data_IF_228293030462
#
_entry.id   IF_228293030462
#
_cell.length_a   1.000
_cell.length_b   1.000
_cell.length_c   1.000
_cell.angle_alpha   90.00
_cell.angle_beta   90.00
_cell.angle_gamma   90.00
#
_symmetry.space_group_name_H-M   'P 1'
#
loop_
_entity.id
_entity.type
_entity.pdbx_description
1 polymer ?
#
# COMPACT_ATOMS: atom_id res chain seq x y z
N UNK A 1 -8.69 36.93 82.22
CA UNK A 1 -7.24 36.16 82.48
C UNK A 1 -7.32 34.68 82.20
N UNK A 2 -6.60 34.57 80.92
CA UNK A 2 -5.52 33.64 80.35
C UNK A 2 -6.10 33.17 79.08
N UNK A 3 -4.67 33.36 78.42
CA UNK A 3 -4.30 33.17 77.14
C UNK A 3 -3.82 32.07 76.85
N UNK A 4 -4.58 30.87 76.37
CA UNK A 4 -3.67 29.65 75.20
C UNK A 4 -3.77 29.57 73.82
N UNK A 5 -2.69 30.06 73.25
CA UNK A 5 -2.44 29.86 72.07
C UNK A 5 -2.14 28.42 71.13
N UNK A 6 -3.06 28.19 70.54
CA UNK A 6 -2.75 26.89 70.03
C UNK A 6 -1.88 26.83 68.49
N UNK A 7 -0.87 26.57 68.23
CA UNK A 7 -0.43 26.62 66.88
C UNK A 7 -0.89 25.77 66.02
N UNK A 8 -2.13 26.10 64.95
CA UNK A 8 -1.76 24.82 64.09
C UNK A 8 -0.93 24.87 63.22
N UNK A 9 -0.08 23.51 63.07
CA UNK A 9 0.86 23.27 61.77
C UNK A 9 -0.01 23.22 60.77
N UNK A 10 0.65 23.77 59.42
CA UNK A 10 -0.65 23.37 58.07
C UNK A 10 0.49 22.55 57.46
N UNK A 11 0.17 21.15 57.50
CA UNK A 11 0.70 19.78 56.83
C UNK A 11 0.46 20.33 55.66
N UNK A 12 1.05 20.35 54.75
CA UNK A 12 0.54 21.00 53.03
C UNK A 12 0.90 19.50 52.14
N UNK A 13 0.11 18.85 51.97
CA UNK A 13 0.41 17.62 51.60
C UNK A 13 0.26 18.36 49.95
N UNK A 14 1.19 17.83 49.42
CA UNK A 14 1.95 18.10 48.04
C UNK A 14 0.97 16.64 47.06
N UNK A 15 0.00 16.82 46.69
CA UNK A 15 -0.67 15.50 46.02
C UNK A 15 -0.27 15.97 44.51
N UNK A 16 1.03 15.07 44.36
CA UNK A 16 1.30 15.01 43.13
C UNK A 16 0.36 13.91 42.36
N UNK A 17 0.16 14.38 41.05
CA UNK A 17 -1.03 13.80 39.83
C UNK A 17 -0.13 13.50 39.10
N UNK A 18 0.30 12.24 39.00
CA UNK A 18 0.64 11.38 37.69
C UNK A 18 -0.43 11.55 36.87
N UNK A 19 0.04 12.41 35.78
CA UNK A 19 -0.72 12.38 34.53
C UNK A 19 -0.13 10.90 33.75
N UNK A 20 -0.92 10.37 34.09
CA UNK A 20 -0.88 8.85 33.21
C UNK A 20 -1.26 9.41 31.74
N UNK A 21 -0.03 9.65 31.23
CA UNK A 21 -0.12 9.63 29.20
C UNK A 21 -0.87 8.04 28.98
N UNK A 22 -2.82 7.81 28.62
CA UNK A 22 -2.72 6.57 28.41
C UNK A 22 -2.70 7.04 26.83
N UNK A 23 -1.48 6.59 26.39
CA UNK A 23 -1.04 6.10 24.83
C UNK A 23 -2.54 5.20 24.67
N UNK A 24 -3.55 5.37 24.27
CA UNK A 24 -5.12 4.90 23.69
C UNK A 24 -4.67 4.28 22.52
N UNK A 25 -4.87 2.87 22.05
CA UNK A 25 -4.46 2.00 20.47
C UNK A 25 -5.11 3.56 19.98
N UNK A 26 -3.63 4.01 18.63
CA UNK A 26 -3.86 4.59 17.63
C UNK A 26 -4.83 3.95 16.65
N UNK A 27 -5.89 3.88 16.46
CA UNK A 27 -6.64 3.62 15.31
C UNK A 27 -6.22 4.07 14.17
N UNK A 28 -5.27 3.38 13.53
CA UNK A 28 -4.40 3.65 12.45
C UNK A 28 -5.68 3.33 11.49
N UNK A 29 -6.01 4.02 11.03
CA UNK A 29 -6.83 4.37 9.66
C UNK A 29 -6.12 4.02 8.51
N UNK A 30 -5.98 2.17 8.25
CA UNK A 30 -5.22 2.12 7.00
C UNK A 30 -6.01 2.63 6.04
N UNK A 31 -5.83 3.06 4.63
CA UNK A 31 -5.92 3.15 3.64
C UNK A 31 -7.11 2.52 3.16
N UNK A 32 -8.52 2.99 3.12
CA UNK A 32 -9.07 2.09 2.07
C UNK A 32 -9.39 2.43 0.19
N UNK A 33 -9.20 1.22 0.01
CA UNK A 33 -9.47 1.60 -1.39
C UNK A 33 -11.05 0.76 -1.64
N UNK A 34 -12.01 1.40 -2.54
CA UNK A 34 -12.88 0.74 -3.20
C UNK A 34 -12.18 -0.24 -4.51
N UNK A 35 -12.58 -0.77 -4.75
CA UNK A 35 -12.01 -1.73 -6.09
C UNK A 35 -13.11 -2.68 -6.77
N UNK A 36 -14.39 -2.35 -6.25
CA UNK A 36 -16.07 -2.39 -7.06
C UNK A 36 -17.15 -1.60 -6.48
N UNK A 37 -18.19 -1.48 -7.02
CA UNK A 37 -19.39 -0.51 -6.24
C UNK A 37 -19.39 -1.15 -4.73
N UNK A 38 -19.34 -1.72 -4.07
CA UNK A 38 -19.57 -2.32 -2.78
C UNK A 38 -18.27 -2.26 -2.20
N UNK A 39 -17.47 -2.84 -2.16
CA UNK A 39 -16.19 -3.61 -1.71
C UNK A 39 -14.76 -2.40 -1.83
N UNK A 40 -14.66 -2.17 -0.39
CA UNK A 40 -13.64 -1.47 0.00
C UNK A 40 -12.64 -2.12 1.05
N UNK A 41 -11.63 -1.93 0.67
CA UNK A 41 -10.18 -3.03 1.44
C UNK A 41 -9.51 -2.18 1.75
N UNK A 42 -8.64 -2.79 2.52
CA UNK A 42 -7.66 -1.72 3.34
C UNK A 42 -6.15 -2.35 2.79
N UNK A 43 -5.39 -0.88 2.45
CA UNK A 43 -4.19 -0.80 2.05
C UNK A 43 -3.36 -1.84 3.07
N UNK A 44 -2.14 -3.00 2.99
CA UNK A 44 -0.83 -2.80 3.44
C UNK A 44 0.25 -1.70 3.65
N UNK A 45 0.89 -1.99 4.91
CA UNK A 45 1.56 -0.70 4.87
C UNK A 45 2.74 -0.66 3.82
N UNK A 46 3.72 0.00 3.55
CA UNK A 46 4.90 0.08 2.49
C UNK A 46 5.54 -0.82 3.10
N UNK A 47 6.11 -0.76 4.80
CA UNK A 47 6.68 -2.01 5.15
C UNK A 47 7.04 -2.86 4.78
N UNK A 48 5.76 -3.84 4.25
CA UNK A 48 5.04 -4.82 4.80
C UNK A 48 5.41 -5.75 3.03
N UNK A 49 6.01 -4.92 2.11
CA UNK A 49 6.78 -5.76 0.78
C UNK A 49 8.06 -6.54 1.39
N UNK A 50 8.22 -5.94 2.72
CA UNK A 50 9.91 -6.71 3.31
C UNK A 50 11.12 -6.05 2.26
N UNK A 51 11.59 -5.66 1.17
CA UNK A 51 12.65 -4.80 1.13
C UNK A 51 12.36 -3.56 0.56
N UNK A 52 13.56 -2.71 0.29
CA UNK A 52 13.21 -1.07 -0.72
C UNK A 52 13.49 -1.96 -2.14
N UNK A 53 12.72 -0.84 -3.07
CA UNK A 53 12.69 -1.43 -4.56
C UNK A 53 12.34 0.35 -5.30
N UNK A 54 13.69 0.04 -5.94
CA UNK A 54 13.30 1.30 -7.06
C UNK A 54 13.27 0.17 -8.53
N UNK A 55 12.32 0.64 -9.63
CA UNK A 55 11.82 0.13 -10.43
C UNK A 55 12.00 1.19 -11.68
N UNK A 56 12.15 0.70 -12.83
CA UNK A 56 11.68 1.69 -13.65
C UNK A 56 10.71 0.20 -14.79
N UNK A 57 9.43 0.60 -15.09
CA UNK A 57 9.17 -0.28 -15.91
C UNK A 57 7.71 0.20 -17.09
N UNK A 58 7.80 -0.31 -18.26
CA UNK A 58 6.69 -0.26 -19.37
C UNK A 58 5.66 -0.67 -18.89
N UNK A 59 3.91 -0.03 -18.32
CA UNK A 59 2.54 -0.83 -18.42
C UNK A 59 1.64 -0.23 -19.85
N UNK A 60 1.59 -1.38 -20.05
CA UNK A 60 0.78 -1.58 -21.16
C UNK A 60 -0.77 -1.89 -20.57
N UNK A 61 -1.88 -1.09 -20.32
CA UNK A 61 -3.14 -1.28 -19.86
C UNK A 61 -4.31 -1.53 -20.90
N UNK A 62 -4.97 -2.70 -20.96
CA UNK A 62 -6.19 -2.79 -22.38
C UNK A 62 -7.51 -2.93 -21.41
N UNK A 63 -8.43 -2.68 -22.30
CA UNK A 63 -9.98 -2.46 -21.45
C UNK A 63 -10.94 -2.58 -23.11
N UNK A 64 -11.54 -3.39 -23.37
CA UNK A 64 -12.30 -3.70 -24.12
C UNK A 64 -11.54 -3.17 -25.40
N UNK A 65 -11.76 -2.01 -26.68
CA UNK A 65 -10.95 -2.11 -27.69
C UNK A 65 -9.69 -1.03 -27.39
N UNK A 66 -9.61 -0.46 -25.97
CA UNK A 66 -9.04 0.76 -25.75
C UNK A 66 -7.23 0.18 -24.88
N UNK A 67 -6.08 0.56 -25.89
CA UNK A 67 -5.03 -0.03 -25.23
C UNK A 67 -4.40 1.45 -25.01
N UNK A 68 -4.00 1.47 -23.70
CA UNK A 68 -2.97 2.61 -23.49
C UNK A 68 -1.43 2.02 -23.26
N UNK A 69 -0.40 2.80 -23.46
CA UNK A 69 0.78 2.71 -22.74
C UNK A 69 1.30 3.47 -21.90
N UNK A 70 2.24 2.95 -20.82
CA UNK A 70 2.84 4.52 -19.88
C UNK A 70 3.68 3.51 -19.40
N UNK A 71 4.86 4.40 -19.55
CA UNK A 71 6.12 4.51 -18.45
C UNK A 71 6.19 5.19 -17.42
N UNK A 72 6.90 3.73 -16.01
CA UNK A 72 6.45 4.43 -14.86
C UNK A 72 7.78 4.16 -14.55
N UNK A 73 8.03 4.96 -13.29
CA UNK A 73 9.03 4.49 -11.92
C UNK A 73 8.19 4.42 -10.73
N UNK A 74 8.97 3.91 -9.88
CA UNK A 74 8.24 3.18 -8.88
C UNK A 74 9.61 3.01 -8.19
N UNK A 75 8.93 3.83 -6.62
CA UNK A 75 9.65 3.31 -5.05
C UNK A 75 8.83 3.44 -4.59
N UNK A 76 9.69 1.85 -3.74
CA UNK A 76 9.20 1.81 -2.43
C UNK A 76 10.22 1.98 -1.31
N UNK A 77 10.03 2.34 -0.20
CA UNK A 77 10.80 2.24 1.19
C UNK A 77 9.58 1.92 2.48
N UNK A 78 10.45 1.29 3.61
CA UNK A 78 9.68 1.14 5.11
C UNK A 78 8.46 2.14 5.35
N UNK A 79 8.57 3.04 4.27
CA UNK A 79 7.76 4.65 5.18
C UNK A 79 6.47 4.96 3.95
N UNK A 80 6.99 4.49 2.70
CA UNK A 80 6.10 5.11 1.30
C UNK A 80 6.23 4.49 0.29
N UNK A 81 4.90 4.66 -0.32
CA UNK A 81 5.36 3.99 -2.53
C UNK A 81 5.06 5.32 -2.56
N UNK A 82 5.83 5.60 -3.79
CA UNK A 82 5.97 6.92 -5.43
C UNK A 82 5.42 6.53 -6.45
N UNK A 83 4.95 6.68 -7.23
CA UNK A 83 4.77 5.89 -8.64
C UNK A 83 4.78 6.93 -9.62
N UNK A 84 5.47 7.48 -10.35
CA UNK A 84 5.11 8.49 -11.29
C UNK A 84 5.02 7.98 -12.65
N UNK A 85 4.14 8.54 -13.38
CA UNK A 85 3.92 8.14 -14.93
C UNK A 85 3.89 9.11 -15.81
N UNK A 86 4.52 8.47 -16.93
CA UNK A 86 5.32 9.55 -18.47
C UNK A 86 4.26 9.24 -19.61
N UNK A 87 4.23 10.49 -20.28
CA UNK A 87 4.47 10.50 -21.35
C UNK A 87 5.30 9.98 -21.95
N UNK A 88 5.06 9.49 -23.51
CA UNK A 88 6.22 9.35 -24.58
C UNK A 88 7.59 10.19 -24.86
N UNK A 89 7.04 11.12 -24.20
CA UNK A 89 7.24 12.82 -24.47
C UNK A 89 8.03 13.28 -23.20
N UNK A 90 7.96 11.93 -21.85
CA UNK A 90 8.91 12.54 -20.63
C UNK A 90 7.95 13.24 -19.69
N UNK A 91 7.02 13.90 -20.11
CA UNK A 91 6.04 14.56 -19.35
C UNK A 91 5.45 13.96 -18.26
N UNK A 92 5.76 14.26 -17.31
CA UNK A 92 5.02 13.55 -15.95
C UNK A 92 3.32 13.73 -15.97
N UNK A 93 2.68 12.87 -16.15
CA UNK A 93 1.24 12.44 -16.67
C UNK A 93 0.57 12.14 -15.12
N UNK A 94 0.90 11.47 -14.47
CA UNK A 94 0.64 10.85 -12.76
C UNK A 94 2.05 11.14 -12.24
N UNK A 95 1.18 11.37 -11.08
CA UNK A 95 2.55 11.30 -9.81
C UNK A 95 1.33 10.90 -8.64
N UNK A 96 1.82 9.65 -7.88
CA UNK A 96 0.69 9.17 -6.76
C UNK A 96 1.93 8.66 -5.31
N UNK A 97 1.39 9.30 -3.98
CA UNK A 97 2.14 8.61 -3.15
C UNK A 97 1.00 7.64 -2.28
N UNK A 98 1.67 7.41 -1.40
CA UNK A 98 0.94 6.50 -0.24
C UNK A 98 2.01 6.47 0.87
N UNK A 99 1.68 7.04 1.70
CA UNK A 99 2.97 7.42 2.98
C UNK A 99 1.48 7.26 4.35
N UNK A 100 1.85 6.80 5.54
CA UNK A 100 0.69 7.18 6.47
C UNK A 100 -0.76 7.01 6.27
N UNK A 101 -0.67 5.65 5.64
CA UNK A 101 -2.31 5.65 5.57
C UNK A 101 -2.88 6.60 4.32
N UNK A 102 -2.14 7.56 4.37
CA UNK A 102 -2.83 8.68 2.98
C UNK A 102 -1.96 8.34 1.49
N UNK A 103 -3.23 8.23 0.55
CA UNK A 103 -3.03 8.31 -0.64
C UNK A 103 -3.14 9.81 -1.15
N UNK A 104 -2.04 10.22 -1.51
CA UNK A 104 -1.90 11.49 -2.59
C UNK A 104 -1.85 11.27 -4.03
N UNK A 105 -2.27 11.69 -5.17
CA UNK A 105 -2.48 11.71 -6.22
C UNK A 105 -2.28 12.70 -7.02
N UNK A 106 -1.98 13.61 -8.12
CA UNK A 106 -2.28 14.22 -9.39
C UNK A 106 -1.50 13.77 -10.85
N UNK A 107 -2.97 14.12 -11.22
CA UNK A 107 -3.20 13.64 -12.51
C UNK A 107 -2.66 15.00 -13.53
N UNK A 108 -2.04 14.98 -14.52
CA UNK A 108 -1.90 16.06 -15.59
C UNK A 108 -3.77 16.69 -15.79
N UNK A 109 -3.79 17.89 -15.90
CA UNK A 109 -5.34 18.49 -16.35
C UNK A 109 -5.57 18.01 -17.84
N UNK A 110 -6.72 17.33 -17.50
CA UNK A 110 -7.39 17.16 -19.07
C UNK A 110 -6.77 15.47 -19.43
N UNK A 111 -6.81 14.62 -18.56
CA UNK A 111 -5.85 13.47 -18.31
C UNK A 111 -6.98 12.69 -17.56
N UNK A 112 -7.34 13.07 -16.49
CA UNK A 112 -8.35 12.62 -15.26
C UNK A 112 -9.35 11.16 -16.12
N UNK A 113 -10.01 11.50 -16.99
CA UNK A 113 -11.02 10.60 -17.40
C UNK A 113 -10.47 9.61 -18.17
N UNK A 114 -8.94 9.54 -18.48
CA UNK A 114 -8.28 8.56 -19.61
C UNK A 114 -7.15 7.75 -18.53
N UNK A 115 -6.69 7.96 -17.83
CA UNK A 115 -6.40 7.16 -16.80
C UNK A 115 -7.47 6.24 -15.28
N UNK A 116 -6.88 5.27 -14.82
CA UNK A 116 -7.79 4.60 -13.97
C UNK A 116 -7.67 5.65 -12.90
N UNK A 117 -8.30 5.26 -11.94
CA UNK A 117 -8.79 5.87 -10.25
C UNK A 117 -6.89 5.91 -9.69
N UNK A 118 -6.40 6.92 -9.34
CA UNK A 118 -5.02 6.31 -8.33
C UNK A 118 -5.07 5.40 -7.62
N UNK A 119 -5.87 5.32 -6.50
CA UNK A 119 -6.41 4.41 -5.75
C UNK A 119 -6.30 2.91 -6.35
N UNK A 120 -7.13 2.81 -7.49
CA UNK A 120 -6.96 1.06 -8.31
C UNK A 120 -5.53 1.22 -8.75
N UNK A 121 -4.86 2.44 -9.29
CA UNK A 121 -3.52 2.02 -9.62
C UNK A 121 -2.41 1.30 -8.65
N UNK A 122 -2.78 1.87 -6.99
CA UNK A 122 -2.44 1.72 -6.19
C UNK A 122 -2.45 0.01 -5.65
N UNK A 123 -4.10 -0.08 -5.61
CA UNK A 123 -4.32 -1.37 -5.29
C UNK A 123 -3.75 -2.48 -6.13
N UNK A 124 -3.60 -2.05 -7.30
CA UNK A 124 -3.21 -3.46 -8.23
C UNK A 124 -1.68 -3.53 -8.40
N UNK A 125 -1.09 -2.47 -8.45
CA UNK A 125 0.63 -2.33 -7.69
C UNK A 125 0.61 -3.03 -6.64
N UNK A 126 0.25 -3.01 -5.20
CA UNK A 126 0.57 -3.40 -4.29
C UNK A 126 0.17 -4.89 -4.37
N UNK A 127 -1.25 -5.17 -4.81
CA UNK A 127 -1.55 -6.69 -4.87
C UNK A 127 -0.92 -7.84 -5.68
N UNK A 128 -0.03 -7.10 -6.67
CA UNK A 128 1.03 -7.70 -7.82
C UNK A 128 2.53 -7.98 -6.95
N UNK A 129 3.23 -6.97 -6.32
CA UNK A 129 3.91 -7.24 -5.23
C UNK A 129 4.40 -7.40 -3.79
N UNK A 130 3.01 -7.04 -3.12
CA UNK A 130 3.63 -7.75 -1.57
C UNK A 130 3.35 -9.08 -1.60
N UNK A 131 3.91 -9.49 -0.29
CA UNK A 131 3.54 -11.00 -0.16
C UNK A 131 2.08 -11.00 0.58
N UNK A 132 1.47 -12.30 -0.14
CA UNK A 132 0.05 -12.48 0.59
C UNK A 132 -0.14 -11.93 2.02
N UNK A 133 0.74 -12.74 2.87
CA UNK A 133 0.62 -12.27 4.36
C UNK A 133 0.32 -11.24 4.77
N UNK A 134 0.39 -9.90 3.92
CA UNK A 134 0.43 -8.61 3.62
C UNK A 134 -1.18 -8.04 3.60
N UNK A 135 -1.70 -9.21 3.10
CA UNK A 135 -3.16 -9.27 2.17
C UNK A 135 -3.84 -10.10 3.36
N UNK A 136 -3.43 -10.59 4.12
CA UNK A 136 -4.55 -11.95 4.65
C UNK A 136 -5.71 -11.41 5.63
N UNK A 137 -5.65 -9.98 6.57
CA UNK A 137 -6.58 -9.58 6.90
C UNK A 137 -7.14 -8.93 5.98
N UNK A 138 -7.09 -7.99 5.49
CA UNK A 138 -7.92 -6.98 4.57
C UNK A 138 -8.69 -8.14 3.79
N UNK A 139 -8.18 -9.33 2.92
CA UNK A 139 -9.25 -9.66 2.08
C UNK A 139 -10.19 -10.84 2.79
N UNK A 140 -9.64 -11.77 4.35
CA UNK A 140 -10.73 -11.99 5.26
C UNK A 140 -11.58 -11.03 5.56
N UNK A 141 -11.20 -9.26 5.87
CA UNK A 141 -12.72 -8.70 6.12
C UNK A 141 -13.42 -8.71 5.34
N UNK A 142 -13.30 -8.59 4.40
CA UNK A 142 -14.30 -8.20 3.21
C UNK A 142 -14.79 -10.35 2.62
N UNK A 143 -14.36 -11.30 3.21
CA UNK A 143 -14.66 -12.44 2.86
C UNK A 143 -13.91 -12.94 1.36
N UNK A 144 -12.75 -12.63 0.91
CA UNK A 144 -11.80 -12.74 -0.12
C UNK A 144 -11.01 -13.80 0.30
N UNK A 145 -10.13 -14.42 -1.01
CA UNK A 145 -9.01 -14.71 -0.21
C UNK A 145 -8.38 -14.87 -1.14
N UNK A 146 -7.21 -15.26 -1.14
CA UNK A 146 -5.52 -15.23 -2.32
C UNK A 146 -5.24 -16.36 -2.32
N UNK A 147 -4.87 -17.15 -3.01
CA UNK A 147 -4.44 -18.61 -3.70
C UNK A 147 -2.97 -17.94 -4.53
N UNK A 148 -1.77 -18.56 -4.12
CA UNK A 148 -0.34 -18.32 -4.58
C UNK A 148 0.37 -19.72 -4.80
N UNK A 149 0.65 -19.63 -6.05
CA UNK A 149 2.05 -20.65 -6.81
C UNK A 149 3.18 -19.95 -6.77
N UNK A 150 4.11 -20.57 -7.37
CA UNK A 150 5.37 -20.20 -8.06
C UNK A 150 5.45 -19.15 -8.85
N UNK A 151 4.50 -18.86 -9.52
CA UNK A 151 4.08 -18.13 -11.05
C UNK A 151 3.07 -17.51 -11.39
N UNK A 152 1.86 -18.15 -10.17
CA UNK A 152 0.45 -17.13 -10.48
C UNK A 152 0.05 -16.92 -9.17
N UNK A 153 -0.86 -16.04 -8.86
CA UNK A 153 -1.50 -15.56 -7.52
C UNK A 153 -3.27 -15.61 -8.26
N UNK A 154 -4.00 -16.05 -7.65
CA UNK A 154 -5.20 -15.94 -7.87
C UNK A 154 -6.09 -15.15 -6.25
N UNK A 155 -6.77 -14.19 -7.14
CA UNK A 155 -7.77 -13.71 -5.27
C UNK A 155 -9.37 -14.13 -5.81
N UNK A 156 -10.02 -14.77 -5.24
CA UNK A 156 -11.06 -15.02 -5.14
C UNK A 156 -12.32 -14.26 -4.30
N UNK A 157 -13.53 -14.22 -4.27
CA UNK A 157 -15.01 -13.41 -3.74
C UNK A 157 -14.74 -14.56 -2.63
N UNK A 158 -16.04 -14.02 -1.85
CA UNK A 158 -16.71 -15.15 -0.67
C UNK A 158 -17.56 -16.11 -1.53
N UNK A 159 -17.51 -16.02 -3.04
CA UNK A 159 -18.33 -17.46 -3.51
C UNK A 159 -17.24 -18.29 -3.95
N UNK A 160 -15.89 -18.13 -3.88
CA UNK A 160 -14.67 -18.70 -4.53
C UNK A 160 -14.88 -17.95 -5.93
N UNK A 161 -15.15 -17.22 -6.34
CA UNK A 161 -15.15 -16.99 -8.07
C UNK A 161 -13.52 -16.07 -8.02
N UNK A 162 -13.38 -16.43 -8.91
CA UNK A 162 -11.91 -16.17 -9.53
C UNK A 162 -12.62 -14.47 -9.86
N UNK A 163 -11.64 -13.41 -8.81
CA UNK A 163 -11.78 -12.24 -10.14
C UNK A 163 -10.52 -11.84 -10.40
N UNK A 164 -9.27 -11.96 -9.60
CA UNK A 164 -7.71 -11.30 -10.25
C UNK A 164 -7.58 -12.60 -10.52
N UNK A 165 -6.37 -12.55 -11.55
CA UNK A 165 -5.14 -13.32 -12.01
C UNK A 165 -4.07 -12.78 -12.27
N UNK A 166 -3.00 -13.12 -11.74
CA UNK A 166 -1.70 -12.47 -12.14
C UNK A 166 -0.79 -13.29 -11.81
N UNK A 167 0.13 -13.31 -13.20
CA UNK A 167 0.81 -14.61 -13.73
C UNK A 167 2.33 -13.56 -13.48
N UNK A 168 3.13 -14.32 -13.34
CA UNK A 168 4.61 -14.27 -13.36
C UNK A 168 5.57 -14.67 -13.91
N UNK A 169 6.48 -14.13 -14.72
CA UNK A 169 7.58 -14.23 -15.54
C UNK A 169 9.04 -14.15 -15.15
N UNK A 170 9.46 -13.98 -13.78
CA UNK A 170 10.34 -14.21 -13.75
C UNK A 170 11.36 -15.39 -13.41
N UNK A 171 12.63 -15.07 -13.58
CA UNK A 171 13.13 -16.54 -13.42
C UNK A 171 13.71 -16.90 -11.90
N UNK A 172 13.96 -15.95 -11.26
CA UNK A 172 13.74 -16.10 -9.54
C UNK A 172 12.20 -15.86 -8.54
N UNK A 173 11.61 -16.53 -8.43
CA UNK A 173 10.15 -16.63 -7.87
C UNK A 173 10.37 -15.55 -6.30
N UNK A 174 11.41 -15.17 -5.60
CA UNK A 174 11.66 -14.39 -4.90
C UNK A 174 11.45 -12.86 -5.28
N UNK A 175 12.09 -12.98 -7.17
CA UNK A 175 11.98 -11.10 -7.34
C UNK A 175 10.98 -11.32 -8.80
N UNK A 176 9.85 -11.66 -8.20
CA UNK A 176 8.86 -11.42 -9.00
C UNK A 176 9.22 -10.22 -9.82
N UNK A 177 9.34 -8.98 -9.51
CA UNK A 177 9.08 -7.65 -9.91
C UNK A 177 10.50 -7.70 -11.48
N UNK A 178 11.47 -8.86 -11.37
CA UNK A 178 12.28 -8.53 -12.36
C UNK A 178 11.52 -9.74 -13.60
N UNK A 179 10.67 -9.99 -13.30
CA UNK A 179 10.36 -10.22 -14.86
C UNK A 179 9.01 -9.14 -15.32
N UNK A 180 8.69 -9.85 -16.19
CA UNK A 180 7.16 -9.47 -16.59
C UNK A 180 5.96 -10.29 -15.94
N UNK A 181 5.15 -8.98 -15.63
CA UNK A 181 3.97 -9.67 -15.11
C UNK A 181 2.97 -9.21 -15.96
N UNK A 182 1.51 -10.14 -16.05
CA UNK A 182 0.32 -10.19 -16.06
C UNK A 182 -0.59 -9.86 -15.31
N UNK A 183 -1.15 -8.85 -15.76
CA UNK A 183 -2.46 -8.84 -13.93
C UNK A 183 -3.89 -8.75 -15.31
N UNK A 184 -4.57 -9.66 -15.02
CA UNK A 184 -5.95 -9.57 -15.31
C UNK A 184 -7.43 -9.51 -14.20
N UNK A 185 -8.13 -8.52 -14.64
CA UNK A 185 -9.32 -8.28 -13.60
C UNK A 185 -10.59 -9.30 -14.51
N UNK A 186 -10.59 -10.51 -13.68
CA UNK A 186 -11.57 -11.10 -14.71
C UNK A 186 -12.81 -10.43 -14.55
N UNK A 187 -13.36 -10.08 -13.50
CA UNK A 187 -15.11 -9.74 -13.65
C UNK A 187 -15.16 -8.14 -14.33
N UNK A 188 -14.03 -7.49 -14.09
CA UNK A 188 -13.90 -6.05 -14.96
C UNK A 188 -13.36 -5.88 -16.44
N UNK A 189 -12.89 -7.41 -16.62
CA UNK A 189 -12.65 -7.28 -18.21
C UNK A 189 -11.35 -6.53 -18.67
N UNK A 190 -10.52 -5.88 -17.63
CA UNK A 190 -9.17 -4.93 -18.06
C UNK A 190 -7.87 -6.37 -17.87
N UNK A 191 -6.84 -5.87 -18.45
CA UNK A 191 -5.48 -6.36 -18.36
C UNK A 191 -4.42 -5.35 -18.40
N UNK A 192 -3.74 -5.58 -17.55
CA UNK A 192 -2.00 -4.73 -17.47
C UNK A 192 -0.93 -6.16 -17.49
N UNK A 193 -0.53 -5.49 -18.70
CA UNK A 193 0.83 -6.10 -18.89
C UNK A 193 2.05 -5.52 -18.50
N UNK A 194 2.88 -5.46 -17.78
CA UNK A 194 4.09 -5.24 -17.29
C UNK A 194 5.49 -5.57 -17.12
N UNK A 195 6.07 -4.24 -18.39
CA UNK A 195 7.54 -5.18 -18.41
C UNK A 195 8.16 -4.28 -17.63
N UNK A 196 9.19 -5.10 -16.63
CA UNK A 196 10.56 -4.06 -16.03
C UNK A 196 11.58 -3.76 -17.05
N UNK A 197 11.90 -2.76 -17.10
CA UNK A 197 12.86 -2.29 -17.47
C UNK A 197 14.26 -2.50 -16.92
N UNK A 198 13.96 -2.28 -15.63
CA UNK A 198 15.12 -2.19 -14.66
C UNK A 198 14.92 -1.60 -13.53
N UNK A 199 15.34 -2.78 -12.20
CA UNK A 199 14.97 -3.11 -10.86
C UNK A 199 16.03 -2.92 -10.24
N UNK A 200 15.92 -2.31 -8.81
CA UNK A 200 16.95 -2.46 -7.74
C UNK A 200 16.43 -3.17 -6.61
N UNK A 201 16.46 -3.82 -5.91
CA UNK A 201 16.05 -4.42 -4.52
C UNK A 201 17.10 -4.14 -3.53
N UNK A 202 16.80 -3.32 -2.18
CA UNK A 202 17.37 -3.48 -1.05
C UNK A 202 17.27 -4.20 0.36
N UNK A 203 17.89 -4.37 0.53
CA UNK A 203 17.38 -5.10 1.91
C UNK A 203 17.25 -4.11 2.69
N UNK A 204 15.88 -4.06 3.99
CA UNK A 204 16.26 -2.75 4.76
C UNK A 204 17.69 -3.28 5.94
N UNK A 205 18.35 -2.11 6.31
CA UNK A 205 19.41 -2.03 7.49
C UNK A 205 18.93 -2.54 8.54
N UNK A 206 19.11 -3.59 8.88
CA UNK A 206 18.54 -3.95 10.23
C UNK A 206 18.95 -2.85 11.25
N UNK A 207 17.64 -2.26 11.61
CA UNK A 207 18.61 -1.25 13.01
C UNK A 207 19.02 -2.05 14.15
N UNK A 208 20.61 -2.43 14.45
CA UNK A 208 21.19 -3.16 15.47
C UNK A 208 20.74 -2.32 16.42
N UNK A 209 19.67 -2.58 17.37
CA UNK A 209 20.07 -1.94 18.75
C UNK A 209 20.84 -2.17 19.30
N UNK A 210 21.89 -1.44 19.63
CA UNK A 210 23.38 -1.16 20.78
C UNK A 210 22.69 -1.22 21.88
N UNK A 211 22.85 -2.37 22.65
CA UNK A 211 22.26 -2.19 24.03
C UNK A 211 23.38 -1.31 24.90
#
# INVERSE_FOLDING_TARGET
MWRYTMKLGAAFALAITLSACSLGPQNTRQAMVTIDESTQVALPNPAQLGYELTASQLIAASWGETQQQLPVQLQVNQNKVVLAGFSSWGTRILSLQYQDDTIEAQVLTGLDDSLPAPEQVLFNLMLTLWPIEAWQNSMSDIGWHIVETANQRVVYDGNNTPIIEIRYFATDEQQKVEGDIVFEHLTQGYRINIQTLSSNLTTPATKNETL
#
